data_IF_214522238615
#
_entry.id   IF_214522238615
#
_cell.length_a   1.000
_cell.length_b   1.000
_cell.length_c   1.000
_cell.angle_alpha   90.00
_cell.angle_beta   90.00
_cell.angle_gamma   90.00
#
_symmetry.space_group_name_H-M   'P 1'
#
loop_
_entity.id
_entity.type
_entity.pdbx_description
1 polymer ?
#
# COMPACT_ATOMS: atom_id res chain seq x y z
N UNK A 1 -7.25 16.77 3.75
CA UNK A 1 -7.69 17.83 3.02
C UNK A 1 -6.82 17.67 1.97
N UNK A 2 -7.51 18.37 0.98
CA UNK A 2 -6.68 18.39 -0.63
C UNK A 2 -6.80 19.77 -0.92
N UNK A 3 -5.70 20.79 -0.80
CA UNK A 3 -5.30 22.14 -1.01
C UNK A 3 -4.96 22.43 -2.60
N UNK A 4 -5.90 22.73 -3.41
CA UNK A 4 -5.22 23.05 -5.05
C UNK A 4 -4.79 24.01 -5.27
N UNK A 5 -3.74 24.24 -5.44
CA UNK A 5 -2.65 24.93 -5.78
C UNK A 5 -0.88 24.85 -5.47
N UNK A 6 -0.70 26.10 -5.53
CA UNK A 6 0.76 25.81 -5.64
C UNK A 6 0.89 25.85 -4.21
N UNK A 7 2.19 25.74 -3.74
CA UNK A 7 2.65 26.33 -2.37
C UNK A 7 3.24 27.59 -1.95
N UNK A 8 3.42 28.34 -3.25
CA UNK A 8 3.38 30.06 -2.90
C UNK A 8 2.12 30.58 -3.07
N UNK A 9 0.69 29.77 -3.39
CA UNK A 9 -0.36 30.30 -3.52
C UNK A 9 -1.46 30.42 -2.02
N UNK A 10 -0.99 29.01 -1.65
CA UNK A 10 -1.91 28.76 -0.40
C UNK A 10 -1.34 29.83 1.03
N UNK A 11 -2.12 30.44 1.27
CA UNK A 11 -1.87 31.17 2.30
C UNK A 11 -1.27 31.14 3.79
N UNK A 12 0.03 31.23 4.15
CA UNK A 12 0.47 31.02 5.27
C UNK A 12 -0.83 30.40 6.42
N UNK A 13 -1.47 31.77 6.88
CA UNK A 13 -2.37 31.75 8.20
C UNK A 13 -3.28 30.38 7.36
N UNK A 14 -3.47 30.31 6.66
CA UNK A 14 -4.75 28.74 6.11
C UNK A 14 -3.56 27.57 6.68
N UNK A 15 -2.15 27.36 6.49
CA UNK A 15 -1.20 26.29 6.57
C UNK A 15 -1.51 26.61 8.08
N UNK A 16 -1.20 27.84 8.86
CA UNK A 16 -0.90 27.52 10.58
C UNK A 16 -2.86 27.29 10.96
N UNK A 17 -3.86 27.58 10.43
CA UNK A 17 -4.63 27.07 11.08
C UNK A 17 -5.30 25.07 11.39
N UNK A 18 -4.93 24.69 9.76
CA UNK A 18 -4.20 23.12 9.95
C UNK A 18 -3.94 22.90 10.76
N UNK A 19 -2.28 23.70 11.11
CA UNK A 19 -1.30 22.88 12.27
C UNK A 19 -1.90 22.99 13.44
N UNK A 20 -2.64 24.42 13.75
CA UNK A 20 -3.17 24.59 15.34
C UNK A 20 -3.87 23.13 15.57
N UNK A 21 -4.64 22.98 14.40
CA UNK A 21 -6.19 21.90 14.88
C UNK A 21 -5.97 20.69 14.47
N UNK A 22 -4.51 20.34 14.06
CA UNK A 22 -3.94 19.11 13.84
C UNK A 22 -4.89 18.42 12.65
N UNK A 23 -4.90 19.12 11.63
CA UNK A 23 -5.85 18.69 10.53
C UNK A 23 -4.61 18.26 9.90
N UNK A 24 -4.87 16.84 8.72
CA UNK A 24 -3.48 16.63 7.86
C UNK A 24 -4.37 17.26 6.49
N UNK A 25 -3.37 17.70 6.03
CA UNK A 25 -3.69 18.26 4.43
C UNK A 25 -2.26 18.28 3.92
N UNK A 26 -2.91 18.42 2.56
CA UNK A 26 -1.75 18.23 1.18
C UNK A 26 -1.87 18.80 0.56
N UNK A 27 -0.99 19.83 -0.29
CA UNK A 27 -0.91 21.09 -0.92
C UNK A 27 -0.23 20.16 -2.47
N UNK A 28 -1.40 20.22 -3.68
CA UNK A 28 -1.19 19.71 -4.80
C UNK A 28 -1.56 20.70 -6.13
N UNK A 29 -0.84 20.89 -6.45
CA UNK A 29 -1.39 21.86 -8.00
C UNK A 29 -1.78 20.51 -9.29
N UNK A 30 -3.07 20.38 -8.90
CA UNK A 30 -3.68 18.89 -9.56
C UNK A 30 -3.65 18.70 -11.69
N UNK A 31 -3.28 20.46 -11.69
CA UNK A 31 -3.61 20.82 -12.59
C UNK A 31 -2.21 20.32 -13.37
N UNK A 32 -0.90 21.16 -12.96
CA UNK A 32 0.24 21.22 -13.23
C UNK A 32 0.76 19.56 -12.82
N UNK A 33 0.00 18.82 -11.92
CA UNK A 33 0.23 16.73 -11.85
C UNK A 33 0.01 16.19 -13.49
N UNK A 34 -1.45 16.82 -13.93
CA UNK A 34 -1.77 15.66 -14.78
C UNK A 34 -0.68 16.46 -15.92
N UNK A 35 -0.70 16.91 -16.00
CA UNK A 35 0.18 17.60 -17.39
C UNK A 35 1.54 17.29 -17.35
N UNK A 36 1.93 16.87 -16.45
CA UNK A 36 3.45 16.20 -16.30
C UNK A 36 3.27 14.50 -16.29
N UNK A 37 2.34 14.07 -16.28
CA UNK A 37 2.20 12.80 -16.03
C UNK A 37 2.51 11.93 -17.15
N UNK A 38 2.84 12.64 -18.88
CA UNK A 38 2.84 12.19 -20.20
C UNK A 38 4.19 12.50 -20.07
N UNK A 39 5.18 13.54 -19.15
CA UNK A 39 6.44 13.95 -19.77
C UNK A 39 7.35 13.62 -19.48
N UNK A 40 8.64 13.66 -19.43
CA UNK A 40 10.19 13.13 -19.20
C UNK A 40 10.49 13.58 -17.65
N UNK A 41 11.02 13.90 -16.93
CA UNK A 41 11.77 14.16 -15.71
C UNK A 41 12.27 15.71 -16.29
N UNK A 42 13.08 15.42 -17.84
CA UNK A 42 13.83 16.90 -18.16
C UNK A 42 12.58 17.89 -19.07
N UNK A 43 11.96 17.13 -19.73
CA UNK A 43 10.94 18.06 -20.62
C UNK A 43 9.75 18.44 -19.16
N UNK A 44 9.73 18.26 -17.80
CA UNK A 44 8.75 18.42 -16.93
C UNK A 44 9.66 20.05 -16.35
N UNK A 45 10.92 19.63 -16.78
CA UNK A 45 11.99 21.02 -16.13
C UNK A 45 11.92 22.26 -17.04
N UNK A 46 11.10 22.08 -18.22
CA UNK A 46 11.23 22.81 -19.25
C UNK A 46 10.10 23.74 -19.25
N UNK A 47 8.94 22.93 -18.99
CA UNK A 47 8.13 23.79 -18.51
C UNK A 47 7.56 24.41 -16.60
N UNK A 48 8.42 24.10 -16.32
CA UNK A 48 8.20 24.46 -14.91
C UNK A 48 7.40 23.41 -14.18
N UNK A 49 7.13 22.17 -14.56
CA UNK A 49 6.05 21.56 -13.66
C UNK A 49 7.21 20.59 -12.67
N UNK A 50 6.47 20.05 -11.48
CA UNK A 50 6.66 19.47 -10.30
C UNK A 50 8.00 17.97 -11.46
N UNK A 51 8.72 17.88 -10.58
CA UNK A 51 9.65 17.10 -10.96
C UNK A 51 9.31 15.46 -10.65
N UNK A 52 8.55 15.48 -9.21
CA UNK A 52 8.16 14.86 -8.73
C UNK A 52 6.38 14.57 -8.57
N UNK A 53 5.62 13.69 -8.67
CA UNK A 53 4.82 13.84 -8.79
C UNK A 53 4.24 13.42 -6.81
N UNK A 54 3.04 14.10 -6.97
CA UNK A 54 2.66 13.93 -5.09
C UNK A 54 1.26 13.44 -5.56
N UNK A 55 0.70 12.78 -6.38
CA UNK A 55 -0.32 12.02 -6.61
C UNK A 55 -0.01 10.55 -6.07
N UNK A 56 1.23 10.16 -6.16
CA UNK A 56 1.61 9.15 -5.15
C UNK A 56 1.49 9.27 -3.76
N UNK A 57 1.97 10.38 -2.81
CA UNK A 57 2.01 10.80 -1.97
C UNK A 57 0.71 11.10 -1.71
N UNK A 58 -1.01 11.38 -2.74
CA UNK A 58 -2.19 11.13 -2.04
C UNK A 58 -2.61 9.63 -1.97
N UNK A 59 -2.27 9.14 -2.84
CA UNK A 59 -2.71 7.82 -2.77
C UNK A 59 -2.57 6.88 -1.29
N UNK A 60 -1.19 7.52 -0.85
CA UNK A 60 -0.40 6.66 -0.02
C UNK A 60 -1.28 7.39 1.25
N UNK A 61 -2.28 8.33 1.70
CA UNK A 61 -2.11 9.20 2.37
C UNK A 61 -4.06 8.68 2.51
N UNK A 62 -4.34 8.64 1.82
CA UNK A 62 -5.83 8.03 1.42
C UNK A 62 -5.96 6.48 1.89
N UNK A 63 -4.70 5.75 1.77
CA UNK A 63 -4.78 4.67 2.21
C UNK A 63 -4.60 4.24 3.39
N UNK A 64 -3.92 5.36 4.48
CA UNK A 64 -3.74 5.33 6.01
C UNK A 64 -4.57 5.93 6.28
N UNK A 65 -5.47 7.05 6.01
CA UNK A 65 -6.69 7.33 6.21
C UNK A 65 -8.21 6.64 6.37
N UNK A 66 -7.93 6.05 5.67
CA UNK A 66 -8.81 5.03 5.60
C UNK A 66 -8.45 3.55 6.11
N UNK A 67 -7.52 3.51 7.02
CA UNK A 67 -6.79 2.32 7.90
C UNK A 67 -6.73 1.52 7.09
N UNK A 68 -6.25 1.45 5.86
CA UNK A 68 -6.10 0.67 4.40
C UNK A 68 -4.50 -0.55 4.79
N UNK A 69 -4.39 -1.59 4.48
CA UNK A 69 -3.07 -2.21 4.25
C UNK A 69 -2.90 -2.69 3.11
N UNK A 70 -1.73 -3.24 2.92
CA UNK A 70 -1.71 -4.35 1.48
C UNK A 70 -0.99 -5.07 1.56
N UNK A 71 -1.05 -6.59 1.64
CA UNK A 71 -1.16 -8.13 1.12
C UNK A 71 -0.87 -8.50 0.31
N UNK A 72 0.29 -9.54 0.20
CA UNK A 72 0.70 -9.84 -1.48
C UNK A 72 0.32 -11.58 -1.62
N UNK A 73 -0.02 -11.84 -2.74
CA UNK A 73 0.10 -13.46 -3.40
C UNK A 73 0.98 -13.10 -4.21
N UNK A 74 1.93 -14.51 -4.12
CA UNK A 74 2.72 -14.50 -5.02
C UNK A 74 2.85 -16.14 -5.48
N UNK A 75 2.89 -16.43 -6.89
CA UNK A 75 2.89 -17.69 -7.05
C UNK A 75 4.04 -17.70 -8.50
N UNK A 76 4.04 -18.83 -9.62
CA UNK A 76 5.01 -18.78 -10.61
C UNK A 76 4.36 -17.87 -11.92
N UNK A 77 3.33 -18.14 -11.69
CA UNK A 77 1.94 -17.48 -12.54
C UNK A 77 1.39 -15.94 -12.56
N UNK A 78 1.38 -15.58 -11.04
CA UNK A 78 0.85 -14.10 -10.62
C UNK A 78 1.39 -13.96 -9.25
N UNK A 79 1.72 -12.51 -9.46
CA UNK A 79 2.06 -11.54 -8.15
C UNK A 79 0.92 -10.71 -8.14
N UNK A 80 0.05 -10.09 -6.72
CA UNK A 80 -0.83 -9.67 -6.95
C UNK A 80 -1.09 -9.09 -5.51
N UNK A 81 -1.35 -7.81 -5.60
CA UNK A 81 -1.48 -6.72 -4.41
C UNK A 81 -2.67 -6.59 -4.09
N UNK A 82 -3.26 -6.98 -2.44
CA UNK A 82 -4.32 -6.97 -2.01
C UNK A 82 -4.69 -5.77 -0.97
N UNK A 83 -5.67 -5.04 -1.29
CA UNK A 83 -6.54 -4.56 0.22
C UNK A 83 -7.00 -5.22 1.02
N UNK A 84 -6.75 -4.45 2.31
CA UNK A 84 -6.82 -5.42 3.52
C UNK A 84 -7.35 -4.34 4.78
N UNK A 85 -8.52 -4.39 4.88
CA UNK A 85 -8.70 -3.28 6.38
C UNK A 85 -7.69 -3.85 7.64
N UNK A 86 -6.65 -2.61 7.97
CA UNK A 86 -5.78 -2.81 9.05
C UNK A 86 -6.73 -3.46 10.51
N UNK A 87 -5.74 -4.62 10.47
CA UNK A 87 -6.60 -5.70 11.88
C UNK A 87 -7.35 -6.48 11.44
N UNK A 88 -7.71 -6.96 10.46
CA UNK A 88 -8.30 -8.26 10.13
C UNK A 88 -7.43 -9.48 10.39
N UNK A 89 -8.23 -10.46 10.18
CA UNK A 89 -7.24 -11.63 10.48
C UNK A 89 -7.32 -11.99 9.19
N UNK A 90 -6.41 -13.20 9.06
CA UNK A 90 -5.90 -14.43 8.08
C UNK A 90 -6.87 -15.16 7.21
N UNK A 91 -8.13 -15.17 7.61
CA UNK A 91 -9.18 -15.89 7.17
C UNK A 91 -10.20 -14.93 6.25
N UNK A 92 -10.02 -13.86 7.10
CA UNK A 92 -10.29 -12.58 5.92
C UNK A 92 -9.81 -11.97 4.80
N UNK A 93 -8.88 -12.29 4.87
CA UNK A 93 -7.78 -11.81 3.86
C UNK A 93 -7.68 -12.89 2.90
N UNK A 94 -7.74 -14.12 3.09
CA UNK A 94 -8.04 -15.47 2.36
C UNK A 94 -9.72 -15.06 1.35
N UNK A 95 -10.35 -14.49 1.89
CA UNK A 95 -11.83 -14.41 1.61
C UNK A 95 -12.12 -13.03 0.64
N UNK A 96 -10.87 -11.80 0.89
CA UNK A 96 -10.73 -11.10 -0.19
C UNK A 96 -10.17 -11.75 -1.34
N UNK A 97 -9.29 -12.90 -1.25
CA UNK A 97 -8.94 -13.45 -2.63
C UNK A 97 -10.13 -14.43 -3.25
N UNK A 98 -10.91 -14.81 -2.20
CA UNK A 98 -12.10 -16.16 -2.79
C UNK A 98 -13.23 -16.41 -1.48
N UNK A 99 -14.05 -16.16 -1.54
CA UNK A 99 -15.04 -16.33 -0.37
C UNK A 99 -14.78 -18.04 0.41
N UNK A 100 -14.50 -19.07 -0.73
CA UNK A 100 -13.87 -20.19 -0.01
C UNK A 100 -12.68 -20.52 0.76
N UNK A 101 -11.79 -19.95 0.54
CA UNK A 101 -10.79 -19.72 1.41
C UNK A 101 -10.71 -18.68 2.43
N UNK A 102 -12.16 -17.96 2.93
CA UNK A 102 -12.67 -17.72 4.61
C UNK A 102 -13.01 -18.78 5.13
N UNK A 103 -14.05 -19.67 4.11
CA UNK A 103 -14.70 -20.79 4.86
C UNK A 103 -14.46 -21.70 5.40
N UNK A 104 -12.86 -22.29 4.41
CA UNK A 104 -12.36 -23.35 4.66
C UNK A 104 -10.66 -23.24 4.99
N UNK A 105 -10.83 -22.25 5.56
CA UNK A 105 -9.38 -21.60 6.06
C UNK A 105 -8.72 -22.75 7.09
N UNK A 106 -7.59 -23.29 6.34
CA UNK A 106 -6.70 -23.93 7.67
C UNK A 106 -6.28 -23.05 8.29
N UNK A 107 -4.76 -22.77 7.31
CA UNK A 107 -3.57 -21.91 7.76
C UNK A 107 -3.38 -20.76 6.85
N UNK A 108 -2.69 -20.05 7.15
CA UNK A 108 -1.30 -19.41 5.87
C UNK A 108 -0.29 -19.90 6.18
N UNK A 109 0.82 -19.72 5.40
CA UNK A 109 2.06 -19.15 5.35
C UNK A 109 2.59 -18.04 4.90
N UNK A 110 2.80 -17.01 6.22
CA UNK A 110 3.60 -15.93 6.16
C UNK A 110 4.76 -15.26 5.81
N UNK A 111 5.00 -14.14 4.97
CA UNK A 111 6.50 -14.05 5.13
C UNK A 111 6.56 -12.17 4.51
N UNK A 112 7.07 -11.43 5.45
CA UNK A 112 7.36 -10.33 4.99
C UNK A 112 7.73 -10.01 3.76
N UNK A 113 7.50 -8.94 2.78
CA UNK A 113 7.94 -9.04 1.15
C UNK A 113 9.42 -8.51 1.49
N UNK A 114 9.97 -7.74 2.34
CA UNK A 114 11.33 -7.40 2.23
C UNK A 114 11.98 -8.60 2.51
N UNK A 115 12.22 -9.45 3.36
CA UNK A 115 12.84 -10.89 3.80
C UNK A 115 12.63 -11.77 2.77
N UNK A 116 11.40 -11.62 1.96
CA UNK A 116 10.55 -12.89 1.08
C UNK A 116 12.06 -12.22 -0.32
N UNK A 117 12.17 -11.08 -0.72
CA UNK A 117 13.13 -10.39 -1.43
C UNK A 117 14.45 -10.62 -1.28
N UNK A 118 14.81 -10.37 -0.22
CA UNK A 118 16.62 -10.85 0.65
C UNK A 118 16.66 -12.67 0.42
N UNK A 119 15.45 -13.03 0.74
CA UNK A 119 15.91 -14.95 0.60
C UNK A 119 15.85 -15.00 -0.88
N UNK A 120 15.25 -14.55 -2.14
CA UNK A 120 15.46 -14.57 -3.31
C UNK A 120 14.19 -15.02 -3.75
N UNK A 121 13.49 -16.16 -2.92
CA UNK A 121 12.25 -17.10 -3.69
C UNK A 121 12.01 -17.26 -2.44
N UNK A 122 10.35 -17.67 -2.27
CA UNK A 122 9.17 -18.47 -1.47
C UNK A 122 9.80 -19.53 -1.47
N UNK A 123 10.34 -20.57 -2.08
CA UNK A 123 11.19 -21.71 -1.88
C UNK A 123 12.41 -21.90 -1.18
N UNK A 124 13.38 -21.03 -0.96
CA UNK A 124 14.78 -20.50 -0.41
C UNK A 124 14.31 -19.81 1.42
N UNK A 125 13.01 -19.01 0.75
CA UNK A 125 13.20 -18.27 2.40
C UNK A 125 12.31 -19.77 3.14
N UNK A 126 11.49 -20.29 2.86
CA UNK A 126 11.02 -21.95 3.20
C UNK A 126 11.95 -22.69 3.87
N UNK A 127 13.24 -23.26 3.21
CA UNK A 127 14.17 -23.71 3.28
C UNK A 127 15.51 -22.92 4.74
N UNK A 128 15.16 -21.53 4.53
CA UNK A 128 15.55 -21.11 5.77
C UNK A 128 14.86 -20.51 7.06
N UNK A 129 14.08 -21.22 7.11
CA UNK A 129 12.90 -20.92 8.04
C UNK A 129 12.44 -19.93 8.72
N UNK A 130 12.20 -19.02 7.39
CA UNK A 130 11.39 -17.75 7.47
C UNK A 130 10.06 -17.54 6.86
N UNK A 131 9.85 -18.54 7.11
CA UNK A 131 7.87 -18.48 6.61
C UNK A 131 7.64 -19.33 7.71
N UNK A 132 6.39 -18.16 8.23
CA UNK A 132 5.19 -18.69 9.70
C UNK A 132 4.26 -19.34 9.17
N UNK A 133 4.01 -20.63 9.89
CA UNK A 133 2.95 -20.83 9.92
C UNK A 133 1.70 -20.16 11.22
N UNK A 134 0.72 -19.51 10.54
CA UNK A 134 0.06 -18.81 11.15
C UNK A 134 -1.68 -19.05 11.62
N UNK A 135 -2.44 -19.07 12.35
CA UNK A 135 -3.49 -19.63 12.53
C UNK A 135 -4.96 -18.68 12.64
N UNK A 136 -6.08 -18.91 12.44
CA UNK A 136 -6.99 -18.24 12.01
C UNK A 136 -6.51 -16.38 12.71
N UNK A 137 -6.56 -17.11 14.20
CA UNK A 137 -6.40 -15.24 14.79
C UNK A 137 -5.07 -14.95 14.28
N UNK A 138 -4.07 -14.95 13.40
CA UNK A 138 -3.11 -13.91 13.20
C UNK A 138 -3.72 -12.75 12.31
N UNK A 139 -3.24 -11.43 12.77
CA UNK A 139 -3.80 -10.26 12.45
C UNK A 139 -2.70 -10.22 11.27
N UNK A 140 -3.24 -9.63 9.66
CA UNK A 140 -2.56 -9.40 8.96
C UNK A 140 -1.50 -8.18 8.89
N UNK A 141 -0.16 -7.86 8.43
CA UNK A 141 0.71 -6.92 8.50
C UNK A 141 0.68 -6.70 7.84
N UNK A 142 0.88 -5.24 7.24
CA UNK A 142 0.61 -4.39 6.03
C UNK A 142 2.44 -5.09 5.22
N UNK A 143 2.17 -5.09 3.68
CA UNK A 143 3.33 -6.11 3.24
C UNK A 143 3.67 -7.59 3.34
N UNK A 144 2.58 -8.16 4.08
CA UNK A 144 2.76 -9.47 4.60
C UNK A 144 2.40 -10.04 3.22
N UNK A 145 3.48 -11.09 2.37
CA UNK A 145 3.15 -12.25 1.57
C UNK A 145 2.54 -13.27 2.24
N UNK A 146 1.49 -13.60 1.46
CA UNK A 146 1.02 -14.45 2.31
C UNK A 146 0.37 -16.08 1.19
N UNK A 147 0.33 -17.05 1.26
CA UNK A 147 0.25 -18.43 0.90
C UNK A 147 -1.11 -18.73 2.05
N UNK A 148 -2.70 -18.63 1.26
CA UNK A 148 -3.42 -19.62 1.99
C UNK A 148 -3.38 -20.48 1.87
N UNK A 149 -3.81 -22.09 3.11
CA UNK A 149 -4.09 -22.82 2.76
C UNK A 149 -5.69 -23.30 3.52
N UNK A 150 -6.53 -23.87 2.19
CA UNK A 150 -7.48 -24.01 2.67
C UNK A 150 -8.23 -25.60 2.36
N UNK A 151 -8.74 -26.14 3.16
CA UNK A 151 -9.24 -27.50 3.02
C UNK A 151 -10.21 -27.95 1.58
N UNK A 152 -9.98 -27.53 0.35
CA UNK A 152 -10.81 -27.51 -0.55
C UNK A 152 -10.92 -29.10 -1.21
#
# INVERSE_FOLDING_TARGET
YLLNGSEKEVPQETKEVFQKNNWTFLVINILAEFDALDLSPEERKEFDLPKELKIDTLIKECYKLLDLITFFTTGSDETRAWTLKKGMKAPQAGGVIHSDFEKYFIKAEVINWQELIEAGSFAIAREKGLIRTEGKEYIVQDGDVIEIKSSA
#
